data_IF_000972359936
#
_entry.id   IF_000972359936
#
_cell.length_a   1.000
_cell.length_b   1.000
_cell.length_c   1.000
_cell.angle_alpha   90.00
_cell.angle_beta   90.00
_cell.angle_gamma   90.00
#
_symmetry.space_group_name_H-M   'P 1'
#
loop_
_entity.id
_entity.type
_entity.pdbx_description
1 polymer ?
#
# COMPACT_ATOMS: atom_id res chain seq x y z
N UNK A 1 -11.02 10.99 -21.96
CA UNK A 1 -9.32 10.22 -22.17
C UNK A 1 -9.33 8.87 -23.52
N UNK A 2 -8.08 8.85 -24.28
CA UNK A 2 -7.99 7.72 -24.90
C UNK A 2 -8.13 6.03 -24.37
N UNK A 3 -8.54 5.93 -24.91
CA UNK A 3 -9.14 4.40 -24.42
C UNK A 3 -7.45 3.75 -23.58
N UNK A 4 -6.76 3.25 -24.46
CA UNK A 4 -4.79 3.16 -24.06
C UNK A 4 -4.99 3.75 -22.54
N UNK A 5 -5.34 5.33 -22.25
CA UNK A 5 -4.86 6.23 -21.18
C UNK A 5 -5.71 5.43 -19.77
N UNK A 6 -6.92 5.30 -20.41
CA UNK A 6 -8.03 4.77 -19.36
C UNK A 6 -7.58 3.10 -19.12
N UNK A 7 -7.01 2.46 -19.75
CA UNK A 7 -6.85 1.34 -19.23
C UNK A 7 -5.74 1.18 -18.50
N UNK A 8 -4.83 1.68 -18.44
CA UNK A 8 -3.61 2.00 -18.18
C UNK A 8 -3.50 3.02 -16.49
N UNK A 9 -4.69 3.87 -16.45
CA UNK A 9 -4.69 4.98 -15.62
C UNK A 9 -5.59 3.50 -14.70
N UNK A 10 -6.39 2.73 -14.84
CA UNK A 10 -7.03 1.23 -13.83
C UNK A 10 -5.40 0.53 -13.32
N UNK A 11 -4.68 0.57 -14.65
CA UNK A 11 -3.76 -0.72 -13.91
C UNK A 11 -2.99 0.41 -13.23
N UNK A 12 -3.00 1.58 -13.45
CA UNK A 12 -1.74 2.35 -12.30
C UNK A 12 -2.29 2.54 -10.70
N UNK A 13 -3.76 2.92 -10.62
CA UNK A 13 -4.47 2.55 -9.42
C UNK A 13 -3.91 1.17 -8.44
N UNK A 14 -4.86 0.18 -9.45
CA UNK A 14 -4.32 -0.64 -9.05
C UNK A 14 -3.12 -0.61 -8.23
N UNK A 15 -2.08 -0.95 -9.03
CA UNK A 15 -0.57 -0.91 -8.92
C UNK A 15 0.00 0.00 -7.41
N UNK A 16 -0.29 1.28 -6.91
CA UNK A 16 -0.35 2.10 -6.39
C UNK A 16 -1.06 1.75 -5.09
N UNK A 17 -1.83 1.40 -5.24
CA UNK A 17 -2.95 0.96 -3.84
C UNK A 17 -1.87 -0.83 -3.22
N UNK A 18 -1.80 -1.57 -4.21
CA UNK A 18 -0.45 -2.76 -3.54
C UNK A 18 0.47 -2.21 -3.33
N UNK A 19 1.59 -1.61 -3.87
CA UNK A 19 2.59 -0.72 -3.38
C UNK A 19 1.94 -0.33 -1.73
N UNK A 20 1.76 0.28 -1.84
CA UNK A 20 1.26 0.63 -0.54
C UNK A 20 0.98 0.14 0.49
N UNK A 21 0.25 -1.15 0.60
CA UNK A 21 0.44 -2.45 1.34
C UNK A 21 1.39 -2.88 1.58
N UNK A 22 2.09 -3.17 0.27
CA UNK A 22 3.31 -4.06 0.46
C UNK A 22 4.63 -3.39 0.94
N UNK A 23 4.62 -1.90 1.18
CA UNK A 23 5.23 -1.18 1.87
C UNK A 23 5.60 -1.38 3.29
N UNK A 24 3.96 -1.36 3.47
CA UNK A 24 3.61 -1.47 5.37
C UNK A 24 4.31 -2.60 5.40
N UNK A 25 3.70 -3.96 4.94
CA UNK A 25 4.42 -5.33 5.30
C UNK A 25 6.04 -5.07 5.53
N UNK A 26 6.94 -4.61 4.40
CA UNK A 26 7.72 -4.66 4.84
C UNK A 26 8.53 -4.07 5.91
N UNK A 27 7.77 -2.88 6.04
CA UNK A 27 8.88 -1.97 7.46
C UNK A 27 7.89 -2.69 8.48
N UNK A 28 6.76 -3.24 8.30
CA UNK A 28 6.61 -4.36 9.68
C UNK A 28 7.42 -5.46 10.13
N UNK A 29 7.88 -5.83 8.80
CA UNK A 29 9.07 -6.90 9.13
C UNK A 29 10.15 -6.02 9.29
N UNK A 30 10.70 -5.10 9.02
CA UNK A 30 11.18 -4.34 9.60
C UNK A 30 11.49 -3.71 11.19
N UNK A 31 10.39 -3.41 11.41
CA UNK A 31 10.30 -2.61 12.53
C UNK A 31 9.92 -4.16 14.19
N UNK A 32 9.47 -4.92 13.31
CA UNK A 32 9.70 -6.29 14.43
C UNK A 32 10.88 -7.00 14.97
N UNK A 33 12.24 -6.49 13.78
CA UNK A 33 13.92 -6.82 14.26
C UNK A 33 13.82 -5.73 15.00
N UNK A 34 13.54 -4.40 15.28
CA UNK A 34 14.12 -3.05 16.00
C UNK A 34 12.98 -3.08 16.68
N UNK A 35 12.48 -3.57 17.27
CA UNK A 35 11.22 -3.57 18.75
C UNK A 35 10.63 -2.20 18.45
N UNK A 36 10.07 -2.06 17.11
CA UNK A 36 9.32 -0.52 16.98
C UNK A 36 8.02 -1.28 16.34
N UNK A 37 7.22 0.00 17.36
CA UNK A 37 5.42 -0.90 17.07
C UNK A 37 5.32 -0.45 15.97
N UNK A 38 4.61 -0.81 14.88
CA UNK A 38 4.04 -0.28 13.25
C UNK A 38 2.95 0.40 13.67
N UNK A 39 2.21 0.30 14.53
CA UNK A 39 0.90 0.80 14.69
C UNK A 39 1.15 2.55 15.12
N UNK A 40 2.85 2.93 15.65
CA UNK A 40 2.92 4.29 16.01
C UNK A 40 3.39 4.52 14.72
N UNK A 41 4.14 3.87 13.73
CA UNK A 41 4.78 4.60 12.80
C UNK A 41 3.94 4.80 11.31
N UNK A 42 2.58 4.05 11.38
CA UNK A 42 1.30 4.36 10.47
C UNK A 42 1.04 5.55 11.21
N UNK A 43 0.40 5.48 12.14
CA UNK A 43 0.42 6.73 12.55
C UNK A 43 0.61 8.19 12.20
N UNK A 44 2.05 8.23 12.53
CA UNK A 44 2.73 9.06 12.17
C UNK A 44 2.76 9.36 9.92
N UNK A 45 3.19 8.29 9.77
CA UNK A 45 2.53 8.65 8.31
C UNK A 45 1.01 9.05 8.04
N UNK A 46 -0.07 8.66 8.23
CA UNK A 46 -0.98 9.07 8.02
C UNK A 46 -1.20 10.47 8.45
N UNK A 47 -0.41 11.22 9.46
CA UNK A 47 -0.55 12.21 9.32
C UNK A 47 -0.14 13.37 8.34
N UNK A 48 0.44 12.83 7.73
CA UNK A 48 1.15 14.09 6.72
C UNK A 48 0.45 13.15 5.86
N UNK A 49 -0.56 14.63 4.90
CA UNK A 49 -1.70 14.34 3.81
C UNK A 49 -1.07 14.21 2.95
N UNK A 50 -0.40 14.25 2.33
CA UNK A 50 0.90 13.77 1.32
C UNK A 50 0.46 12.32 0.77
N UNK A 51 0.60 11.55 1.87
CA UNK A 51 0.12 10.14 2.02
C UNK A 51 -0.90 9.79 2.58
N UNK A 52 -1.80 10.48 3.40
CA UNK A 52 -2.69 9.76 4.01
C UNK A 52 -2.89 8.64 4.68
N UNK A 53 -3.80 8.29 5.40
CA UNK A 53 -4.42 7.08 6.28
C UNK A 53 -4.87 5.80 5.38
N UNK A 54 -5.43 5.87 4.12
CA UNK A 54 -5.84 4.98 3.56
C UNK A 54 -4.52 3.76 2.88
N UNK A 55 -5.25 2.59 2.68
CA UNK A 55 -3.85 1.41 2.84
C UNK A 55 -2.68 1.47 3.22
N UNK A 56 -2.62 2.12 4.41
CA UNK A 56 -1.60 1.50 5.51
C UNK A 56 -1.64 0.76 6.16
N UNK A 57 -2.69 -0.40 6.17
CA UNK A 57 -2.77 -1.38 7.32
C UNK A 57 -1.54 -2.31 7.01
N UNK A 58 -0.66 -2.72 7.78
CA UNK A 58 0.13 -4.07 7.42
C UNK A 58 -0.77 -5.39 8.38
N UNK A 59 -0.75 -6.75 7.17
CA UNK A 59 -1.58 -7.59 7.65
C UNK A 59 -0.91 -9.09 6.53
N UNK A 60 -1.62 -9.99 6.69
CA UNK A 60 -1.04 -11.35 5.83
C UNK A 60 -0.61 -11.20 4.39
N UNK A 61 -0.50 -9.77 3.69
CA UNK A 61 -0.59 -9.35 2.81
C UNK A 61 -1.87 -9.09 1.86
N UNK A 62 -1.88 -8.81 0.56
CA UNK A 62 -3.07 -8.18 -0.12
C UNK A 62 -3.18 -9.14 -1.17
N UNK A 63 -4.98 -9.49 -1.28
CA UNK A 63 -5.38 -10.26 -1.77
C UNK A 63 -6.62 -9.73 -3.10
N UNK A 64 -6.99 -10.76 -3.69
CA UNK A 64 -8.43 -10.63 -4.23
C UNK A 64 -8.36 -10.64 -6.10
N UNK A 65 -8.95 -11.01 -6.81
CA UNK A 65 -8.96 -10.91 -8.08
C UNK A 65 -8.00 -10.03 -8.79
N UNK A 66 -8.47 -8.58 -8.68
CA UNK A 66 -8.00 -7.62 -9.45
C UNK A 66 -6.15 -7.21 -8.98
N UNK A 67 -5.84 -7.42 -7.91
CA UNK A 67 -4.63 -7.09 -7.31
C UNK A 67 -3.74 -8.22 -7.84
N UNK A 68 -3.87 -9.50 -7.60
CA UNK A 68 -3.73 -10.96 -7.86
C UNK A 68 -3.64 -10.95 -9.92
N UNK A 69 -4.10 -10.73 -10.36
CA UNK A 69 -4.49 -10.84 -11.91
C UNK A 69 -3.95 -9.56 -12.44
N UNK A 70 -3.90 -7.97 -12.27
CA UNK A 70 -3.28 -7.15 -12.60
C UNK A 70 -1.80 -6.64 -12.38
N UNK A 71 -1.62 -7.21 -11.48
CA UNK A 71 0.23 -6.94 -11.10
C UNK A 71 1.17 -8.06 -11.15
#
# INVERSE_FOLDING_TARGET
MPVLDAEFTKLSISGMLATRISYMNDLADVAEKLGIDIAHVRDGMAADSRIGESYLHSGAGFGGENFSHDI
#
